data_IF_559712695013
#
_entry.id   IF_559712695013
#
_cell.length_a   1.000
_cell.length_b   1.000
_cell.length_c   1.000
_cell.angle_alpha   90.00
_cell.angle_beta   90.00
_cell.angle_gamma   90.00
#
_symmetry.space_group_name_H-M   'P 1'
#
loop_
_entity.id
_entity.type
_entity.pdbx_description
1 polymer ?
#
# COMPACT_ATOMS: atom_id res chain seq x y z
N UNK A 1 -10.66 -11.66 -2.38
CA UNK A 1 -10.07 -9.68 -2.43
C UNK A 1 -10.78 -8.93 -3.04
N UNK A 2 -11.26 -7.96 -2.26
CA UNK A 2 -11.58 -6.98 -2.96
C UNK A 2 -10.69 -5.76 -2.90
N UNK A 3 -11.17 -4.35 -3.75
CA UNK A 3 -10.64 -3.59 -4.06
C UNK A 3 -11.66 -1.95 -4.19
N UNK A 4 -10.83 -1.02 -4.16
CA UNK A 4 -11.50 0.22 -4.29
C UNK A 4 -10.16 1.63 -5.04
N UNK A 5 -10.50 2.13 -6.31
CA UNK A 5 -9.70 2.57 -7.05
C UNK A 5 -10.46 3.88 -6.91
N UNK A 6 -9.89 5.44 -6.86
CA UNK A 6 -9.60 7.00 -6.94
C UNK A 6 -9.05 7.03 -7.92
N UNK A 7 -9.08 7.67 -8.97
CA UNK A 7 -8.25 8.13 -10.21
C UNK A 7 -8.26 9.78 -10.67
N UNK A 8 -7.41 10.29 -10.93
CA UNK A 8 -7.44 11.34 -11.25
C UNK A 8 -6.61 11.84 -12.30
N UNK A 9 -7.19 12.19 -13.47
CA UNK A 9 -6.42 12.79 -14.60
C UNK A 9 -5.53 13.88 -14.23
N UNK A 10 -4.19 13.81 -14.22
CA UNK A 10 -3.71 14.94 -14.32
C UNK A 10 -3.82 15.94 -16.12
N UNK A 11 -3.82 17.40 -15.74
CA UNK A 11 -3.76 18.25 -16.90
C UNK A 11 -2.45 18.10 -17.94
N UNK A 12 -1.45 17.18 -17.25
CA UNK A 12 0.02 16.91 -18.57
C UNK A 12 -0.61 15.57 -19.01
N UNK A 13 -1.35 15.10 -19.03
CA UNK A 13 -1.80 13.72 -19.28
C UNK A 13 -1.51 12.56 -18.24
N UNK A 14 -0.57 12.62 -17.42
CA UNK A 14 -0.15 11.49 -16.57
C UNK A 14 -1.96 11.23 -15.37
N UNK A 15 -1.60 9.94 -14.68
CA UNK A 15 -3.02 9.77 -14.14
C UNK A 15 -2.58 9.59 -12.38
N UNK A 16 -3.02 9.82 -11.51
CA UNK A 16 -2.85 9.61 -9.79
C UNK A 16 -3.92 8.77 -9.32
N UNK A 17 -3.09 7.64 -8.99
CA UNK A 17 -4.28 6.67 -8.69
C UNK A 17 -4.12 6.43 -7.18
N UNK A 18 -4.98 6.26 -6.14
CA UNK A 18 -5.39 5.41 -4.97
C UNK A 18 -5.95 4.42 -4.90
N UNK A 19 -5.38 3.37 -4.33
CA UNK A 19 -6.13 1.86 -4.20
C UNK A 19 -6.23 1.58 -2.41
N UNK A 20 -7.60 1.20 -2.34
CA UNK A 20 -7.47 0.08 -0.90
C UNK A 20 -7.66 -0.95 -1.61
N UNK A 21 -6.75 -1.95 -1.34
CA UNK A 21 -7.17 -3.36 -1.64
C UNK A 21 -7.54 -4.23 0.09
N UNK A 22 -8.36 -5.19 0.16
CA UNK A 22 -8.67 -5.58 1.48
C UNK A 22 -8.79 -6.95 0.93
N UNK A 23 -8.00 -7.83 1.75
CA UNK A 23 -7.75 -9.11 1.61
C UNK A 23 -7.95 -9.58 2.81
N UNK A 24 -8.58 -10.47 2.52
CA UNK A 24 -9.16 -11.53 3.75
C UNK A 24 -8.17 -12.69 4.06
N UNK A 25 -8.07 -13.25 4.82
CA UNK A 25 -7.23 -14.35 4.99
C UNK A 25 -8.11 -15.42 5.99
N UNK A 26 -7.87 -16.35 5.30
CA UNK A 26 -8.70 -18.00 5.79
C UNK A 26 -7.55 -18.25 7.26
N UNK A 27 -8.58 -19.21 8.26
CA UNK A 27 -8.08 -19.09 9.75
C UNK A 27 -6.69 -20.20 9.73
N UNK A 28 -5.28 -19.72 10.19
CA UNK A 28 -4.16 -20.37 10.07
C UNK A 28 -3.69 -20.06 8.54
N UNK A 29 -3.94 -18.55 8.27
CA UNK A 29 -2.83 -18.23 6.84
C UNK A 29 -1.85 -17.13 7.82
N UNK A 30 -0.85 -17.53 7.85
CA UNK A 30 0.23 -16.47 7.77
C UNK A 30 0.16 -15.29 6.62
N UNK A 31 0.40 -14.09 7.19
CA UNK A 31 0.68 -13.11 5.52
C UNK A 31 1.96 -12.82 5.51
N UNK A 32 2.20 -13.12 4.10
CA UNK A 32 3.55 -12.22 3.77
C UNK A 32 3.72 -12.25 2.70
N UNK A 33 4.57 -11.22 2.16
CA UNK A 33 4.78 -10.68 0.91
C UNK A 33 6.52 -10.47 0.79
N UNK A 34 6.70 -10.76 -0.37
CA UNK A 34 7.99 -10.47 -0.44
C UNK A 34 8.67 -9.24 -1.35
N UNK A 35 9.65 -8.71 -0.82
CA UNK A 35 9.46 -7.19 -0.51
C UNK A 35 11.24 -6.95 -0.86
N UNK A 36 11.24 -5.65 -1.83
CA UNK A 36 13.21 -5.56 -1.33
C UNK A 36 13.72 -5.34 -0.14
N UNK A 37 15.29 -5.32 -0.12
CA UNK A 37 15.99 -5.40 1.61
C UNK A 37 16.11 -3.54 1.28
N UNK A 38 15.91 -3.15 2.38
CA UNK A 38 15.06 -1.61 2.55
C UNK A 38 14.23 -1.59 2.19
N UNK A 39 13.09 -2.36 1.68
CA UNK A 39 12.13 -1.15 1.41
C UNK A 39 10.74 -0.96 2.39
N UNK A 40 11.05 -1.85 3.80
CA UNK A 40 9.90 -1.37 4.72
C UNK A 40 9.87 -0.81 5.95
N UNK A 41 9.32 -0.25 5.86
CA UNK A 41 9.75 1.01 7.22
C UNK A 41 8.55 0.35 8.23
N UNK A 42 8.56 0.53 9.32
CA UNK A 42 7.41 0.08 10.35
C UNK A 42 6.93 1.66 10.44
N UNK A 43 5.37 2.02 10.43
CA UNK A 43 5.02 2.86 11.00
C UNK A 43 4.19 2.58 11.65
N UNK A 44 2.89 3.81 12.70
CA UNK A 44 2.11 3.50 13.27
C UNK A 44 0.82 4.33 12.98
N UNK A 45 -0.66 3.13 12.79
CA UNK A 45 -1.69 4.10 12.21
C UNK A 45 -2.63 3.80 13.56
N UNK A 46 -3.48 5.22 14.06
CA UNK A 46 -4.42 4.90 15.39
C UNK A 46 -4.13 4.26 16.47
N UNK A 47 -2.66 3.75 16.99
CA UNK A 47 -1.76 3.30 18.07
C UNK A 47 -0.81 2.04 17.55
N UNK A 48 -1.97 1.85 16.41
CA UNK A 48 -1.20 0.15 16.02
C UNK A 48 -0.62 -0.08 15.22
N UNK A 49 0.28 -1.20 15.31
CA UNK A 49 1.70 -1.14 14.26
C UNK A 49 0.97 -1.13 12.74
N UNK A 50 1.73 -0.75 11.76
CA UNK A 50 1.61 -0.65 10.37
C UNK A 50 3.00 -0.94 9.59
N UNK A 51 2.99 -1.02 8.20
CA UNK A 51 4.01 -1.45 7.70
C UNK A 51 3.92 -0.60 5.95
N UNK A 52 5.06 0.32 5.93
CA UNK A 52 4.56 1.23 5.14
C UNK A 52 6.44 1.09 4.16
N UNK A 53 5.33 0.55 2.50
CA UNK A 53 6.73 -0.12 1.87
C UNK A 53 6.80 0.66 0.21
N UNK A 54 8.02 0.51 0.41
CA UNK A 54 8.56 1.53 -0.68
C UNK A 54 9.29 0.84 -2.31
N UNK A 55 8.61 1.27 -3.04
CA UNK A 55 8.87 0.46 -4.08
C UNK A 55 7.54 -0.20 -4.62
N UNK A 56 7.99 -1.19 -5.94
CA UNK A 56 7.02 -2.04 -6.67
C UNK A 56 7.28 -3.69 -6.94
N UNK A 57 6.44 -4.00 -7.05
CA UNK A 57 6.49 -5.56 -8.06
C UNK A 57 7.09 -5.22 -9.49
N UNK A 58 7.99 -5.51 -10.23
CA UNK A 58 8.28 -5.03 -11.06
C UNK A 58 8.22 -6.80 -12.35
N UNK A 59 6.84 -6.30 -13.01
CA UNK A 59 6.47 -7.72 -13.86
C UNK A 59 7.32 -8.35 -14.66
N UNK A 60 7.93 -7.60 -15.39
CA UNK A 60 8.83 -7.69 -16.64
C UNK A 60 10.40 -8.16 -16.57
N UNK A 61 10.90 -7.94 -15.03
CA UNK A 61 11.99 -8.39 -14.34
C UNK A 61 11.60 -9.39 -13.22
N UNK A 62 10.54 -9.73 -13.01
CA UNK A 62 10.20 -10.57 -12.03
C UNK A 62 10.77 -10.10 -10.71
N UNK A 63 10.73 -9.13 -10.41
CA UNK A 63 11.22 -8.68 -8.96
C UNK A 63 10.95 -7.75 -8.63
N UNK A 64 11.25 -7.69 -6.86
CA UNK A 64 11.25 -6.37 -6.25
C UNK A 64 11.95 -4.90 -7.05
N UNK A 65 11.57 -3.93 -7.13
CA UNK A 65 12.22 -2.29 -7.82
C UNK A 65 11.99 -1.12 -6.99
N UNK A 66 12.65 -0.80 -6.38
CA UNK A 66 12.62 0.59 -5.68
C UNK A 66 12.74 1.46 -6.52
N UNK A 67 13.12 1.42 -7.63
CA UNK A 67 12.73 2.53 -8.81
C UNK A 67 11.35 2.81 -9.27
N UNK A 68 10.72 1.94 -8.48
CA UNK A 68 9.09 2.16 -8.86
C UNK A 68 8.78 3.06 -7.78
N UNK A 69 8.24 3.83 -8.20
CA UNK A 69 7.88 5.33 -7.58
C UNK A 69 6.34 5.15 -7.01
N UNK A 70 5.77 4.08 -6.05
CA UNK A 70 4.79 3.71 -5.30
C UNK A 70 5.25 3.55 -3.72
N UNK A 71 4.11 3.96 -3.39
CA UNK A 71 4.21 3.73 -1.43
C UNK A 71 3.02 2.97 -1.10
N UNK A 72 3.09 1.77 -0.20
CA UNK A 72 2.07 1.33 -0.02
C UNK A 72 1.92 1.23 1.76
N UNK A 73 0.83 1.46 2.08
CA UNK A 73 0.59 1.17 3.92
C UNK A 73 -0.51 -0.09 3.68
N UNK A 74 0.51 -0.93 4.76
CA UNK A 74 -0.24 -2.26 5.02
C UNK A 74 -0.70 -2.42 6.66
N UNK A 75 -1.85 -2.58 6.87
CA UNK A 75 -2.40 -2.92 8.57
C UNK A 75 -3.05 -4.06 8.45
N UNK A 76 -2.99 -4.38 9.74
CA UNK A 76 -4.14 -5.78 10.32
C UNK A 76 -5.69 -4.90 10.43
N UNK A 77 -6.53 -4.84 9.88
CA UNK A 77 -8.32 -4.43 10.25
C UNK A 77 -8.41 -5.30 11.26
N UNK A 78 -8.29 -6.34 11.43
CA UNK A 78 -8.78 -7.64 11.85
C UNK A 78 -7.64 -8.82 12.26
N UNK A 79 -7.85 -9.74 12.68
CA UNK A 79 -6.96 -11.25 12.97
C UNK A 79 -6.93 -11.93 11.71
N UNK A 80 -8.02 -11.08 10.38
CA UNK A 80 -8.09 -11.93 9.15
C UNK A 80 -8.59 -11.18 8.06
N UNK A 81 -8.25 -9.53 8.64
CA UNK A 81 -8.22 -8.61 7.59
C UNK A 81 -7.07 -7.77 7.33
N UNK A 82 -6.25 -7.80 6.35
CA UNK A 82 -5.39 -7.36 5.97
C UNK A 82 -5.24 -5.97 4.84
N UNK A 83 -5.36 -4.57 5.23
CA UNK A 83 -5.80 -3.83 4.33
C UNK A 83 -4.25 -3.14 3.60
N UNK A 84 -4.47 -3.16 2.33
CA UNK A 84 -3.35 -2.05 1.76
C UNK A 84 -3.52 -0.91 0.82
N UNK A 85 -3.42 0.30 1.27
CA UNK A 85 -3.28 1.52 0.53
C UNK A 85 -2.24 2.14 -0.21
N UNK A 86 -2.57 1.93 -1.50
CA UNK A 86 -1.26 2.43 -2.51
C UNK A 86 -1.32 3.61 -3.32
N UNK A 87 -0.57 4.51 -3.12
CA UNK A 87 -0.24 5.13 -4.09
C UNK A 87 1.04 5.18 -5.14
N UNK A 88 0.68 5.53 -6.34
CA UNK A 88 1.43 5.72 -7.78
C UNK A 88 2.22 6.89 -7.52
N UNK A 89 3.55 7.27 -8.37
CA UNK A 89 4.49 8.04 -8.74
C UNK A 89 4.28 9.36 -7.89
N UNK A 90 4.33 9.26 -7.07
CA UNK A 90 4.51 10.34 -5.88
C UNK A 90 3.20 11.11 -5.67
N UNK A 91 2.28 10.62 -5.71
CA UNK A 91 0.75 11.54 -6.45
C UNK A 91 0.67 12.33 -4.96
N UNK A 92 0.91 11.22 -3.67
CA UNK A 92 0.41 11.72 -2.45
C UNK A 92 1.76 11.67 -1.44
N UNK A 93 2.18 12.63 -0.73
CA UNK A 93 2.87 12.93 0.61
C UNK A 93 2.88 11.77 1.52
N UNK A 94 3.59 11.01 2.05
CA UNK A 94 3.17 9.69 2.67
C UNK A 94 2.65 10.30 4.07
N UNK A 95 2.72 11.39 4.59
CA UNK A 95 1.54 11.78 5.69
C UNK A 95 0.20 12.09 5.50
N UNK A 96 0.04 12.35 4.08
CA UNK A 96 -1.37 12.43 3.59
C UNK A 96 -2.05 10.81 3.79
N UNK A 97 -0.83 10.10 2.81
CA UNK A 97 -1.48 8.67 2.74
C UNK A 97 -1.94 7.94 4.47
N UNK A 98 -1.30 8.14 5.20
CA UNK A 98 -1.24 8.14 6.61
C UNK A 98 -2.50 8.55 6.56
N UNK A 99 -2.86 9.93 6.83
CA UNK A 99 -4.13 10.25 7.37
C UNK A 99 -5.44 9.62 6.77
N UNK A 100 -4.93 9.22 5.34
CA UNK A 100 -6.10 8.50 4.88
C UNK A 100 -6.46 7.56 5.32
N UNK A 101 -5.31 6.18 5.88
CA UNK A 101 -5.47 5.16 5.84
C UNK A 101 -6.03 5.48 7.60
N UNK A 102 -5.76 5.89 8.12
CA UNK A 102 -6.47 6.19 9.94
C UNK A 102 -7.71 6.69 9.86
N UNK A 103 -7.96 6.96 9.10
CA UNK A 103 -9.89 7.68 8.56
C UNK A 103 -10.52 6.68 7.58
N UNK A 104 -9.66 5.45 7.94
CA UNK A 104 -11.20 4.47 7.39
C UNK A 104 -11.38 3.57 8.53
N UNK A 105 -12.12 3.03 8.74
CA UNK A 105 -13.15 2.45 10.04
C UNK A 105 -12.97 1.44 9.65
#
# INVERSE_FOLDING_TARGET
MASVSWRKNNPDGGMHSLWLHITYLPEAANYSEVVGEGAVEEITLNGEPAALLRGGWNSDTQSYDMGIHAQTIKWFYDEHTVYALKSSDDAMEVEDLIGIAESIP
#
